data_IF_980727079835
#
_entry.id   IF_980727079835
#
_cell.length_a   1.000
_cell.length_b   1.000
_cell.length_c   1.000
_cell.angle_alpha   90.00
_cell.angle_beta   90.00
_cell.angle_gamma   90.00
#
_symmetry.space_group_name_H-M   'P 1'
#
loop_
_entity.id
_entity.type
_entity.pdbx_description
1 polymer ?
#
# COMPACT_ATOMS: atom_id res chain seq x y z
N UNK A 1 -38.20 -3.98 -24.77
CA UNK A 1 -36.25 -4.73 -25.03
C UNK A 1 -35.74 -4.12 -23.32
N UNK A 2 -35.69 -4.82 -22.59
CA UNK A 2 -35.31 -4.03 -21.22
C UNK A 2 -33.89 -4.46 -20.69
N UNK A 3 -33.04 -3.41 -20.70
CA UNK A 3 -31.42 -4.30 -20.47
C UNK A 3 -31.48 -4.26 -18.88
N UNK A 4 -30.96 -5.31 -18.45
CA UNK A 4 -31.08 -5.36 -17.32
C UNK A 4 -29.69 -5.76 -16.99
N UNK A 5 -28.85 -4.63 -16.31
CA UNK A 5 -27.93 -3.86 -16.29
C UNK A 5 -27.48 -4.93 -14.39
N UNK A 6 -26.18 -5.42 -14.92
CA UNK A 6 -25.67 -6.49 -14.15
C UNK A 6 -25.60 -5.94 -12.76
N UNK A 7 -26.36 -6.13 -11.34
CA UNK A 7 -25.94 -6.23 -10.05
C UNK A 7 -24.81 -6.85 -9.77
N UNK A 8 -23.71 -6.08 -9.90
CA UNK A 8 -22.44 -6.60 -9.36
C UNK A 8 -22.50 -6.19 -8.04
N UNK A 9 -22.89 -7.63 -6.79
CA UNK A 9 -22.80 -7.78 -5.38
C UNK A 9 -21.15 -7.46 -5.26
N UNK A 10 -21.21 -6.22 -4.67
CA UNK A 10 -20.24 -5.99 -3.91
C UNK A 10 -19.79 -6.86 -3.03
N UNK A 11 -18.66 -7.87 -3.37
CA UNK A 11 -18.38 -8.96 -2.20
C UNK A 11 -17.41 -8.19 -1.34
N UNK A 12 -17.39 -8.25 -0.08
CA UNK A 12 -17.03 -7.34 0.66
C UNK A 12 -15.30 -7.83 0.42
N UNK A 13 -14.27 -6.96 0.12
CA UNK A 13 -12.93 -7.14 -0.18
C UNK A 13 -12.52 -7.95 1.02
N UNK A 14 -11.98 -8.89 1.34
CA UNK A 14 -11.74 -10.16 2.61
C UNK A 14 -9.95 -9.15 3.06
N UNK A 15 -9.44 -7.81 1.95
CA UNK A 15 -8.44 -7.18 2.26
C UNK A 15 -9.27 -5.96 2.92
N UNK A 16 -10.31 -5.29 2.89
CA UNK A 16 -10.73 -4.19 2.92
C UNK A 16 -10.88 -4.41 4.81
N UNK A 17 -10.97 -5.13 5.21
CA UNK A 17 -11.11 -5.34 6.53
C UNK A 17 -9.64 -4.75 7.41
N UNK A 18 -9.28 -3.56 7.68
CA UNK A 18 -8.56 -2.79 7.74
C UNK A 18 -8.45 -1.53 8.53
N UNK A 19 -9.92 -0.43 8.38
CA UNK A 19 -10.09 0.81 9.07
C UNK A 19 -10.75 0.58 9.94
N UNK A 20 -10.68 1.04 11.05
CA UNK A 20 -11.10 1.24 12.26
C UNK A 20 -10.08 1.34 13.41
N UNK A 21 -9.85 2.67 13.71
CA UNK A 21 -9.24 3.38 15.18
C UNK A 21 -8.64 4.04 14.95
N UNK A 22 -9.18 5.61 14.69
CA UNK A 22 -8.14 6.56 15.59
C UNK A 22 -8.26 6.25 17.25
N UNK A 23 -6.72 5.82 17.62
CA UNK A 23 -6.84 5.97 19.37
C UNK A 23 -5.41 5.38 19.41
N UNK A 24 -4.86 6.29 20.00
CA UNK A 24 -3.75 6.09 20.99
C UNK A 24 -2.19 5.22 20.37
N UNK A 25 -1.95 4.65 19.41
CA UNK A 25 -0.56 4.05 18.57
C UNK A 25 -0.42 4.38 17.45
N UNK A 26 -1.07 5.42 16.51
CA UNK A 26 -1.15 6.08 14.98
C UNK A 26 -0.13 5.41 14.16
N UNK A 27 1.45 5.54 14.61
CA UNK A 27 2.78 5.40 14.06
C UNK A 27 2.90 3.61 14.18
N UNK A 28 2.32 2.85 14.65
CA UNK A 28 2.87 1.23 14.60
C UNK A 28 1.63 0.98 13.55
N UNK A 29 0.48 1.58 13.61
CA UNK A 29 -0.67 0.88 12.78
C UNK A 29 -0.58 1.35 12.03
N UNK A 30 -0.05 2.42 11.37
CA UNK A 30 0.76 3.09 10.00
C UNK A 30 1.62 2.31 9.36
N UNK A 31 2.83 2.25 9.74
CA UNK A 31 4.01 1.06 9.42
C UNK A 31 3.50 -0.43 9.42
N UNK A 32 2.71 -0.70 10.48
CA UNK A 32 1.72 -2.29 9.89
C UNK A 32 1.17 -2.72 8.63
N UNK A 33 0.67 -1.19 7.79
CA UNK A 33 -0.78 -1.21 7.13
C UNK A 33 0.34 -0.91 5.55
N UNK A 34 1.54 -0.01 5.71
CA UNK A 34 2.44 0.16 4.37
C UNK A 34 2.81 -1.33 4.33
N UNK A 35 3.46 -1.82 4.94
CA UNK A 35 4.22 -2.97 4.75
C UNK A 35 3.36 -3.99 4.56
N UNK A 36 2.12 -4.19 4.51
CA UNK A 36 0.93 -4.86 4.60
C UNK A 36 0.52 -4.74 2.93
N UNK A 37 0.29 -3.43 2.81
CA UNK A 37 0.63 -3.13 1.36
C UNK A 37 1.45 -2.80 0.05
N UNK A 38 2.79 -3.40 0.60
CA UNK A 38 3.86 -3.77 0.05
C UNK A 38 3.66 -5.18 -0.36
N UNK A 39 3.76 -5.86 0.77
CA UNK A 39 3.63 -7.66 0.73
C UNK A 39 2.55 -7.91 -0.74
N UNK A 40 1.28 -7.55 -0.31
CA UNK A 40 0.03 -7.60 -1.54
C UNK A 40 0.76 -6.96 -2.70
N UNK A 41 1.54 -6.05 -3.18
CA UNK A 41 1.77 -5.60 -4.35
C UNK A 41 2.57 -6.89 -4.65
N UNK A 42 3.57 -6.99 -3.93
CA UNK A 42 4.80 -8.09 -4.26
C UNK A 42 4.01 -9.26 -4.28
N UNK A 43 3.24 -10.00 -3.96
CA UNK A 43 2.31 -11.46 -4.07
C UNK A 43 1.88 -10.98 -5.25
N UNK A 44 1.21 -9.98 -5.88
CA UNK A 44 1.10 -9.75 -7.23
C UNK A 44 1.74 -10.21 -7.97
N UNK A 45 2.81 -9.20 -8.01
CA UNK A 45 4.47 -9.90 -8.98
C UNK A 45 4.91 -10.65 -8.97
N UNK A 46 4.59 -11.51 -7.63
CA UNK A 46 5.09 -13.30 -8.13
C UNK A 46 4.02 -13.72 -8.87
N UNK A 47 2.56 -13.55 -8.73
CA UNK A 47 1.50 -13.97 -9.62
C UNK A 47 1.86 -13.68 -10.98
N UNK A 48 2.47 -12.74 -11.28
CA UNK A 48 2.54 -12.18 -12.52
C UNK A 48 3.52 -12.91 -13.84
N UNK A 49 4.71 -12.75 -12.35
CA UNK A 49 5.91 -13.24 -12.55
C UNK A 49 5.79 -14.99 -13.38
N UNK A 50 5.23 -15.92 -12.19
CA UNK A 50 4.91 -17.20 -12.46
C UNK A 50 3.89 -17.39 -13.78
N UNK A 51 3.20 -16.63 -14.13
CA UNK A 51 2.57 -16.82 -15.84
C UNK A 51 3.73 -16.45 -17.00
N UNK A 52 4.57 -15.23 -16.51
CA UNK A 52 5.46 -15.01 -17.59
C UNK A 52 6.30 -16.33 -18.00
N UNK A 53 6.67 -16.52 -16.62
CA UNK A 53 7.60 -18.19 -16.99
C UNK A 53 7.09 -18.92 -17.35
N UNK A 54 5.79 -19.41 -17.16
CA UNK A 54 5.01 -20.82 -18.00
C UNK A 54 3.94 -20.32 -18.42
N UNK A 55 4.00 -19.40 -19.54
CA UNK A 55 3.36 -18.67 -20.50
C UNK A 55 2.80 -19.57 -20.91
N UNK A 56 2.74 -20.26 -21.66
CA UNK A 56 2.32 -21.58 -22.90
C UNK A 56 1.62 -22.43 -22.12
N UNK A 57 2.38 -22.81 -21.17
CA UNK A 57 1.37 -24.01 -20.18
C UNK A 57 0.98 -23.76 -18.68
N UNK A 58 0.59 -22.61 -18.34
CA UNK A 58 -0.11 -21.81 -17.29
C UNK A 58 -1.45 -22.30 -17.37
N UNK A 59 -2.25 -22.67 -15.72
CA UNK A 59 -3.40 -22.59 -15.91
C UNK A 59 -4.87 -21.92 -16.67
N UNK A 60 -5.53 -22.08 -17.35
CA UNK A 60 -6.34 -21.08 -18.42
C UNK A 60 -7.14 -20.26 -16.87
N UNK A 61 -7.04 -20.15 -16.31
CA UNK A 61 -8.03 -19.10 -15.06
C UNK A 61 -6.74 -18.67 -14.50
N UNK A 62 -5.77 -18.90 -14.46
CA UNK A 62 -4.58 -18.33 -13.95
C UNK A 62 -4.31 -16.50 -14.22
N UNK A 63 -4.13 -16.18 -15.76
CA UNK A 63 -4.35 -14.86 -16.04
C UNK A 63 -5.44 -13.91 -15.67
N UNK A 64 -6.37 -14.10 -15.37
CA UNK A 64 -7.90 -13.86 -14.64
C UNK A 64 -7.71 -13.31 -13.19
N UNK A 65 -7.07 -14.46 -12.82
CA UNK A 65 -6.95 -14.67 -10.86
C UNK A 65 -5.73 -13.87 -10.83
N UNK A 66 -4.47 -13.37 -11.97
CA UNK A 66 -3.45 -12.76 -11.54
C UNK A 66 -4.17 -10.79 -11.60
N UNK A 67 -4.94 -11.33 -12.32
CA UNK A 67 -5.31 -9.80 -13.02
C UNK A 67 -6.44 -9.43 -11.67
N UNK A 68 -7.27 -10.49 -11.48
CA UNK A 68 -8.43 -10.10 -10.44
C UNK A 68 -7.53 -9.81 -8.96
N UNK A 69 -6.54 -10.24 -8.79
CA UNK A 69 -5.81 -9.89 -7.43
C UNK A 69 -5.09 -8.66 -7.58
N UNK A 70 -4.53 -7.97 -8.79
CA UNK A 70 -3.89 -7.13 -8.63
C UNK A 70 -5.52 -6.22 -8.75
N UNK A 71 -6.43 -6.09 -9.45
CA UNK A 71 -7.27 -4.92 -9.43
C UNK A 71 -7.60 -4.86 -7.95
N UNK A 72 -7.63 -5.76 -7.22
CA UNK A 72 -8.89 -5.55 -5.65
C UNK A 72 -7.71 -4.85 -5.11
N UNK A 73 -6.06 -4.92 -5.15
CA UNK A 73 -5.27 -3.88 -4.67
C UNK A 73 -5.19 -2.37 -5.26
N UNK A 74 -5.71 -2.43 -6.56
CA UNK A 74 -5.75 -0.76 -7.00
C UNK A 74 -7.36 0.13 -6.99
N UNK A 75 -8.37 -0.96 -6.81
CA UNK A 75 -9.15 -0.69 -6.14
C UNK A 75 -8.89 -0.03 -4.68
N UNK A 76 -8.78 -0.86 -3.69
CA UNK A 76 -8.25 -0.33 -2.66
C UNK A 76 -7.40 0.87 -2.32
N UNK A 77 -6.42 1.03 -3.47
CA UNK A 77 -6.13 2.56 -3.07
C UNK A 77 -6.29 3.91 -4.07
N UNK A 78 -7.37 3.16 -4.72
CA UNK A 78 -7.98 4.35 -5.37
C UNK A 78 -9.53 5.13 -4.79
N UNK A 79 -10.18 4.37 -3.99
CA UNK A 79 -10.97 4.28 -2.74
C UNK A 79 -10.64 4.91 -1.62
N UNK A 80 -9.31 4.62 -1.29
CA UNK A 80 -8.43 5.23 -0.30
C UNK A 80 -8.31 6.64 -0.66
N UNK A 81 -7.84 6.87 -2.19
CA UNK A 81 -7.25 8.53 -2.50
C UNK A 81 -8.18 9.04 -2.44
N UNK A 82 -9.97 8.48 -2.87
CA UNK A 82 -11.28 9.55 -2.84
C UNK A 82 -11.41 9.86 -1.59
N UNK A 83 -11.93 8.89 -0.51
CA UNK A 83 -12.17 9.35 0.87
C UNK A 83 -11.64 10.22 1.13
N UNK A 84 -10.35 10.06 1.66
CA UNK A 84 -9.15 11.14 2.39
C UNK A 84 -9.29 12.33 2.02
N UNK A 85 -10.45 13.36 1.48
CA UNK A 85 -10.19 14.47 1.26
C UNK A 85 -9.88 15.62 1.80
N UNK A 86 -9.86 15.60 3.17
CA UNK A 86 -9.75 16.39 4.73
C UNK A 86 -8.04 16.49 5.17
N UNK A 87 -7.30 15.56 5.08
CA UNK A 87 -6.26 14.86 5.52
C UNK A 87 -4.92 15.05 5.37
N UNK A 88 -5.20 16.59 4.88
CA UNK A 88 -3.46 17.13 4.26
C UNK A 88 -2.53 16.39 3.40
N UNK A 89 -3.11 15.55 2.96
CA UNK A 89 -2.19 14.97 1.65
C UNK A 89 -2.10 16.21 0.12
N UNK A 90 -1.11 16.22 -0.23
CA UNK A 90 -0.94 17.62 -1.44
C UNK A 90 -1.60 17.05 -2.37
N UNK A 91 -2.96 18.06 -3.01
CA UNK A 91 -3.83 17.18 -4.11
C UNK A 91 -2.93 16.30 -5.19
N UNK A 92 -1.21 16.46 -5.60
CA UNK A 92 -1.03 15.98 -6.45
C UNK A 92 -0.88 14.56 -6.35
N UNK A 93 -0.45 14.17 -4.95
CA UNK A 93 -0.44 12.64 -4.71
C UNK A 93 -1.50 11.82 -4.96
N UNK A 94 -2.66 12.33 -4.24
CA UNK A 94 -4.04 11.87 -4.77
C UNK A 94 -4.29 11.47 -6.12
N UNK A 95 -4.12 12.82 -7.01
CA UNK A 95 -4.25 12.83 -8.47
C UNK A 95 -3.69 11.36 -9.18
N UNK A 96 -2.22 11.32 -8.63
CA UNK A 96 -0.84 10.58 -8.98
C UNK A 96 -1.86 9.15 -8.87
N UNK A 97 -1.94 8.70 -7.94
CA UNK A 97 -2.73 7.60 -7.73
C UNK A 97 -4.01 7.19 -8.59
N UNK A 98 -5.10 8.44 -8.34
CA UNK A 98 -6.59 8.12 -9.61
C UNK A 98 -5.93 7.96 -10.69
N UNK A 99 -4.86 8.80 -11.26
CA UNK A 99 -4.47 8.61 -12.83
C UNK A 99 -3.79 7.05 -12.63
N UNK A 100 -3.07 6.40 -11.92
CA UNK A 100 -2.41 5.48 -12.08
C UNK A 100 -3.16 3.93 -12.03
N UNK A 101 -4.15 4.19 -11.05
CA UNK A 101 -5.20 3.07 -10.73
C UNK A 101 -5.90 2.86 -12.32
N UNK A 102 -6.62 4.37 -12.83
CA UNK A 102 -7.08 4.61 -14.15
C UNK A 102 -6.07 3.72 -14.99
N UNK A 103 -4.67 4.25 -15.46
CA UNK A 103 -3.94 3.25 -16.05
C UNK A 103 -3.98 1.79 -15.60
N UNK A 104 -3.70 1.26 -14.84
CA UNK A 104 -3.81 0.04 -14.54
C UNK A 104 -5.21 -0.82 -14.91
N UNK A 105 -6.05 -0.63 -14.57
CA UNK A 105 -7.27 -0.79 -15.31
C UNK A 105 -7.83 -0.76 -16.32
N UNK A 106 -7.24 -0.17 -17.13
CA UNK A 106 -7.45 0.09 -18.87
C UNK A 106 -6.23 -0.84 -19.47
N UNK A 107 -5.02 -1.07 -18.48
CA UNK A 107 -3.70 -2.21 -18.87
C UNK A 107 -4.74 -3.51 -18.72
N UNK A 108 -4.89 -3.73 -17.68
CA UNK A 108 -5.81 -5.00 -17.67
C UNK A 108 -6.93 -5.32 -18.47
N UNK A 109 -7.36 -4.44 -18.86
CA UNK A 109 -8.96 -4.79 -19.95
C UNK A 109 -7.78 -5.08 -21.18
N UNK A 110 -6.83 -4.29 -21.63
CA UNK A 110 -6.07 -4.80 -22.99
C UNK A 110 -5.58 -6.07 -23.01
N UNK A 111 -5.07 -6.46 -21.42
CA UNK A 111 -4.25 -7.56 -21.17
C UNK A 111 -5.55 -8.75 -21.52
N UNK A 112 -6.43 -9.10 -20.74
CA UNK A 112 -7.52 -9.98 -20.98
C UNK A 112 -8.22 -9.85 -22.53
N UNK A 113 -8.40 -8.75 -23.33
CA UNK A 113 -8.67 -9.27 -23.94
C UNK A 113 -7.46 -9.45 -25.23
N UNK A 114 -6.68 -9.20 -25.37
CA UNK A 114 -5.55 -9.64 -26.33
C UNK A 114 -4.33 -9.67 -25.39
N UNK A 115 -4.52 -11.10 -24.56
CA UNK A 115 -3.38 -11.70 -23.94
C UNK A 115 -1.58 -11.81 -24.73
N UNK A 116 -0.84 -11.24 -23.80
CA UNK A 116 0.15 -11.36 -24.10
C UNK A 116 1.41 -11.29 -22.86
N UNK A 117 2.17 -12.13 -23.00
CA UNK A 117 3.25 -12.04 -21.55
C UNK A 117 4.02 -10.66 -21.16
N UNK A 118 4.71 -10.07 -22.38
CA UNK A 118 5.40 -8.44 -22.47
C UNK A 118 3.90 -7.52 -21.63
N UNK A 119 2.59 -7.78 -21.89
CA UNK A 119 2.16 -6.36 -21.13
C UNK A 119 2.14 -6.77 -19.61
N UNK A 120 2.53 -7.42 -19.13
CA UNK A 120 2.26 -7.88 -17.65
C UNK A 120 3.61 -7.01 -17.22
N UNK A 121 4.93 -6.72 -17.81
CA UNK A 121 6.19 -6.69 -17.46
C UNK A 121 5.78 -4.84 -16.97
N UNK A 122 4.76 -4.06 -17.76
CA UNK A 122 4.96 -2.78 -16.85
C UNK A 122 3.99 -3.01 -15.32
N UNK A 123 2.65 -3.89 -15.50
CA UNK A 123 2.19 -4.09 -13.82
C UNK A 123 2.94 -4.60 -13.04
N UNK A 124 3.87 -5.34 -13.50
CA UNK A 124 4.78 -6.03 -12.54
C UNK A 124 5.87 -4.63 -11.86
N UNK A 125 6.76 -4.01 -13.07
CA UNK A 125 7.47 -2.68 -12.37
C UNK A 125 6.93 -2.09 -11.60
N UNK A 126 5.09 -1.64 -12.26
CA UNK A 126 4.81 -0.17 -11.19
C UNK A 126 4.43 -0.63 -9.75
N UNK A 127 4.05 -2.18 -9.26
CA UNK A 127 3.90 -2.57 -8.30
C UNK A 127 5.30 -2.57 -7.65
N UNK A 128 6.11 -3.19 -8.10
CA UNK A 128 7.88 -3.20 -7.63
C UNK A 128 8.05 -2.22 -7.24
N UNK A 129 7.45 -0.61 -8.28
CA UNK A 129 8.77 0.60 -7.52
C UNK A 129 7.74 1.28 -6.85
N UNK A 130 6.40 0.96 -6.29
CA UNK A 130 5.38 1.44 -5.53
C UNK A 130 5.82 0.55 -4.36
N UNK A 131 5.78 -0.92 -3.75
CA UNK A 131 6.19 -1.81 -3.20
C UNK A 131 7.86 -1.19 -2.25
N UNK A 132 8.56 -0.75 -3.04
CA UNK A 132 10.11 -0.33 -2.79
C UNK A 132 9.70 1.33 -2.16
N UNK A 133 9.01 1.68 -2.96
CA UNK A 133 9.06 3.27 -1.96
C UNK A 133 8.04 3.16 -0.77
N UNK A 134 6.77 2.53 -0.54
CA UNK A 134 5.92 2.01 0.77
C UNK A 134 7.01 1.52 1.74
N UNK A 135 8.52 0.38 1.33
CA UNK A 135 8.89 -0.31 2.15
C UNK A 135 10.09 0.77 2.55
N UNK A 136 10.45 1.91 1.73
CA UNK A 136 11.96 2.70 1.99
C UNK A 136 11.37 4.11 2.81
N UNK A 137 9.99 4.40 2.83
CA UNK A 137 9.91 5.15 4.15
C UNK A 137 9.24 4.75 5.05
N UNK A 138 9.21 3.44 4.94
CA UNK A 138 9.41 2.82 6.02
C UNK A 138 10.12 3.07 7.12
N UNK A 139 11.35 2.53 6.73
CA UNK A 139 12.85 2.28 7.66
C UNK A 139 13.26 3.84 7.81
N UNK A 140 13.09 5.33 7.13
CA UNK A 140 13.10 6.32 7.44
C UNK A 140 12.18 6.83 8.74
N UNK A 141 11.01 6.45 8.86
CA UNK A 141 10.21 6.66 9.68
C UNK A 141 10.54 6.23 11.27
N UNK A 142 10.99 4.46 11.22
CA UNK A 142 11.57 3.93 11.98
C UNK A 142 12.68 4.72 12.87
N UNK A 143 13.71 4.95 11.89
CA UNK A 143 14.90 5.52 12.75
C UNK A 143 14.19 7.10 13.09
N UNK A 144 13.25 7.62 12.66
CA UNK A 144 13.52 8.85 13.31
C UNK A 144 12.27 8.76 14.50
N UNK A 145 11.74 7.80 14.44
CA UNK A 145 10.93 7.59 16.25
C UNK A 145 11.94 6.92 17.44
N UNK A 146 12.99 6.36 16.49
CA UNK A 146 13.86 6.08 17.88
C UNK A 146 15.56 7.41 18.70
N UNK A 147 15.18 8.61 17.54
CA UNK A 147 16.47 9.02 17.98
C UNK A 147 15.48 9.98 18.78
N UNK A 148 13.93 10.02 18.95
CA UNK A 148 13.13 10.60 20.09
C UNK A 148 13.09 10.14 21.25
N UNK A 149 13.64 8.72 21.74
CA UNK A 149 13.25 7.73 22.93
C UNK A 149 14.22 8.17 23.87
N UNK A 150 15.94 8.90 23.27
CA UNK A 150 16.60 8.73 24.46
C UNK A 150 16.09 9.70 25.49
N UNK A 151 16.41 9.20 27.04
CA UNK A 151 16.20 9.84 27.79
C UNK A 151 16.84 11.18 28.08
N UNK A 152 16.71 12.37 28.91
CA UNK A 152 17.32 13.59 28.69
C UNK A 152 18.64 13.04 29.75
N UNK A 153 19.76 13.27 29.36
CA UNK A 153 21.03 12.80 30.45
C UNK A 153 20.87 14.47 31.11
N UNK A 154 20.41 13.39 32.51
CA UNK A 154 20.16 14.48 33.85
C UNK A 154 21.35 14.85 34.29
N UNK A 155 21.20 16.19 34.17
CA UNK A 155 22.41 17.28 34.48
C UNK A 155 22.21 17.19 36.03
N UNK A 156 22.92 16.45 37.03
CA UNK A 156 22.92 16.66 38.29
C UNK A 156 23.45 18.05 38.61
N UNK A 157 22.76 18.65 39.27
CA UNK A 157 23.34 20.12 39.95
C UNK A 157 24.07 19.74 40.77
N UNK A 158 25.32 20.92 41.45
CA UNK A 158 26.08 20.80 41.97
C UNK A 158 25.62 20.96 43.52
N UNK A 159 25.71 20.08 44.51
CA UNK A 159 25.26 20.25 45.84
C UNK A 159 25.23 21.32 46.68
N UNK A 160 24.18 21.96 47.14
CA UNK A 160 24.09 23.36 48.59
C UNK A 160 24.75 21.79 49.35
N UNK A 161 25.87 22.33 50.09
CA UNK A 161 26.49 22.13 51.41
C UNK A 161 26.26 23.66 52.65
N UNK A 162 24.59 23.45 52.70
CA UNK A 162 24.80 24.26 54.09
C UNK A 162 25.51 23.64 55.47
N UNK A 163 26.14 24.99 55.76
CA UNK A 163 26.61 24.60 57.06
C UNK A 163 26.25 25.86 58.00
N UNK A 164 25.95 25.51 58.81
CA UNK A 164 25.44 26.33 60.03
C UNK A 164 26.48 26.08 61.19
N UNK A 165 26.94 26.82 61.84
CA UNK A 165 27.43 27.05 63.29
C UNK A 165 28.60 28.45 63.34
N UNK A 166 28.62 28.93 64.23
CA UNK A 166 29.34 30.09 64.55
C UNK A 166 28.86 31.28 64.48
#
# INVERSE_FOLDING_TARGET
MSGSYLNMSYNKNPYAKATNAYDTNAQAHTTSQRELEARILLKSNRMMQALINNWDDRPKNALEEAMTYNRQIWVLFYDTALENKDGGRPNDLRSNIVNLANFIFKREIDILAAPKKEKLNILININREISAGLMTNQENQDNQAQEHTAPPVEQRPPGSTTDISG
#
